data_IF_649909193887
#
_entry.id   IF_649909193887
#
_cell.length_a   1.000
_cell.length_b   1.000
_cell.length_c   1.000
_cell.angle_alpha   90.00
_cell.angle_beta   90.00
_cell.angle_gamma   90.00
#
_symmetry.space_group_name_H-M   'P 1'
#
loop_
_entity.id
_entity.type
_entity.pdbx_description
1 polymer ?
#
# COMPACT_ATOMS: atom_id res chain seq x y z
N UNK A 1 -2.66 31.34 -0.12
CA UNK A 1 -4.01 31.92 -0.67
C UNK A 1 -3.09 31.71 -2.41
N UNK A 2 -4.71 31.32 -3.28
CA UNK A 2 -3.57 31.33 -4.19
C UNK A 2 -4.31 32.67 -5.01
N UNK A 3 -3.40 33.38 -6.20
CA UNK A 3 -3.83 34.44 -6.97
C UNK A 3 -4.49 34.24 -7.61
N UNK A 4 -5.65 35.34 -8.43
CA UNK A 4 -6.69 35.61 -8.83
C UNK A 4 -6.60 35.14 -10.42
N UNK A 5 -5.25 35.19 -10.27
CA UNK A 5 -4.81 34.68 -12.29
C UNK A 5 -4.22 33.48 -12.21
N UNK A 6 -3.89 33.06 -10.86
CA UNK A 6 -3.47 31.39 -11.52
C UNK A 6 -4.75 30.66 -11.47
N UNK A 7 -4.12 29.08 -12.67
CA UNK A 7 -4.53 28.43 -12.80
C UNK A 7 -4.43 27.08 -11.70
N UNK A 8 -5.21 26.54 -11.43
CA UNK A 8 -4.97 25.22 -10.27
C UNK A 8 -5.59 24.15 -11.48
N UNK A 9 -4.67 22.79 -11.29
CA UNK A 9 -4.87 21.50 -11.96
C UNK A 9 -5.00 20.68 -10.59
N UNK A 10 -6.08 19.95 -9.80
CA UNK A 10 -6.12 19.34 -8.99
C UNK A 10 -6.14 17.74 -9.65
N UNK A 11 -5.30 17.24 -9.13
CA UNK A 11 -5.29 15.69 -9.44
C UNK A 11 -5.50 14.90 -8.43
N UNK A 12 -5.82 13.79 -8.39
CA UNK A 12 -6.23 12.69 -7.68
C UNK A 12 -6.56 11.29 -8.08
N UNK A 13 -7.05 10.28 -7.13
CA UNK A 13 -7.75 9.27 -7.23
C UNK A 13 -8.91 9.27 -6.86
N UNK A 14 -10.35 8.88 -7.52
CA UNK A 14 -11.78 9.17 -7.01
C UNK A 14 -11.69 8.03 -6.27
N UNK A 15 -10.73 6.64 -6.14
CA UNK A 15 -11.20 5.45 -5.31
C UNK A 15 -9.92 5.83 -4.46
N UNK A 16 -9.76 6.36 -3.87
CA UNK A 16 -8.67 6.38 -2.67
C UNK A 16 -9.21 6.32 -1.47
N UNK A 17 -8.78 6.15 -0.77
CA UNK A 17 -9.29 6.03 1.41
C UNK A 17 -9.50 7.13 1.14
N UNK A 18 -10.76 7.58 1.76
CA UNK A 18 -10.83 8.97 2.13
C UNK A 18 -10.49 10.11 3.12
N UNK A 19 -10.32 10.96 3.36
CA UNK A 19 -9.56 11.70 3.96
C UNK A 19 -9.67 11.54 5.99
N UNK A 20 -8.34 11.46 6.36
CA UNK A 20 -8.63 10.99 7.78
C UNK A 20 -9.29 12.04 8.96
N UNK A 21 -9.34 13.05 8.38
CA UNK A 21 -9.96 14.67 8.89
C UNK A 21 -11.26 14.73 8.20
N UNK A 22 -12.29 15.26 8.86
CA UNK A 22 -13.52 15.51 8.41
C UNK A 22 -13.72 16.30 6.93
N UNK A 23 -14.54 15.66 6.21
CA UNK A 23 -14.66 15.78 4.67
C UNK A 23 -14.25 15.11 3.54
N UNK A 24 -14.55 14.96 2.66
CA UNK A 24 -14.24 14.41 1.56
C UNK A 24 -14.18 15.44 -0.05
N UNK A 25 -13.38 16.23 0.88
CA UNK A 25 -13.31 17.59 -0.37
C UNK A 25 -13.33 17.34 -2.02
N UNK A 26 -12.05 16.51 -2.08
CA UNK A 26 -11.95 15.78 -3.38
C UNK A 26 -13.02 15.32 -4.49
N UNK A 27 -13.21 13.99 -3.37
CA UNK A 27 -14.95 13.62 -3.93
C UNK A 27 -16.16 14.55 -4.45
N UNK A 28 -16.41 15.32 -3.41
CA UNK A 28 -17.16 16.36 -3.45
C UNK A 28 -17.10 17.28 -4.40
N UNK A 29 -16.09 17.58 -5.06
CA UNK A 29 -15.43 18.68 -5.89
C UNK A 29 -16.27 17.92 -7.38
N UNK A 30 -15.69 16.37 -7.47
CA UNK A 30 -15.91 15.35 -8.26
C UNK A 30 -17.13 15.70 -8.64
N UNK A 31 -18.06 15.37 -7.48
CA UNK A 31 -19.47 14.93 -7.73
C UNK A 31 -20.48 16.25 -7.75
N UNK A 32 -20.16 17.26 -7.58
CA UNK A 32 -20.37 18.68 -7.65
C UNK A 32 -20.95 18.64 -9.03
N UNK A 33 -20.44 18.12 -10.15
CA UNK A 33 -20.43 18.55 -11.55
C UNK A 33 -19.97 19.67 -12.17
N UNK A 34 -20.02 20.84 -11.80
CA UNK A 34 -19.47 21.77 -11.65
C UNK A 34 -18.05 22.45 -12.45
N UNK A 35 -17.16 21.44 -11.90
CA UNK A 35 -15.64 21.80 -12.59
C UNK A 35 -15.26 21.05 -13.55
N UNK A 36 -14.54 21.61 -14.61
CA UNK A 36 -14.13 20.53 -15.91
C UNK A 36 -13.26 19.70 -15.19
N UNK A 37 -13.89 18.46 -15.74
CA UNK A 37 -12.94 17.60 -14.99
C UNK A 37 -12.29 15.97 -16.62
N UNK A 38 -11.25 15.84 -16.20
CA UNK A 38 -11.15 14.33 -17.17
C UNK A 38 -10.60 13.38 -16.24
N UNK A 39 -11.20 12.36 -16.09
CA UNK A 39 -11.02 11.29 -15.84
C UNK A 39 -10.34 10.12 -17.05
N UNK A 40 -9.28 9.67 -16.35
CA UNK A 40 -8.09 9.07 -17.13
C UNK A 40 -8.77 7.70 -16.81
N UNK A 41 -8.93 6.69 -18.02
CA UNK A 41 -9.05 5.31 -17.72
C UNK A 41 -8.12 4.59 -18.14
N UNK A 42 -7.73 4.69 -18.98
CA UNK A 42 -6.10 3.54 -19.37
C UNK A 42 -5.06 3.34 -18.72
N UNK A 43 -4.44 2.28 -18.37
CA UNK A 43 -3.68 2.15 -17.36
C UNK A 43 -2.71 1.88 -18.25
N UNK A 44 -1.73 2.55 -18.44
CA UNK A 44 -0.39 2.59 -19.15
C UNK A 44 0.78 1.85 -18.52
N UNK A 45 0.55 1.02 -17.06
CA UNK A 45 1.64 0.87 -16.44
C UNK A 45 1.63 -0.87 -16.79
N UNK A 46 3.62 -0.70 -17.48
CA UNK A 46 4.23 -1.64 -17.70
C UNK A 46 4.07 -2.81 -17.06
N UNK A 47 3.13 -4.30 -17.79
CA UNK A 47 3.67 -4.97 -17.88
C UNK A 47 2.23 -5.79 -18.31
N UNK A 48 1.89 -6.44 -19.86
CA UNK A 48 0.74 -7.01 -20.41
C UNK A 48 0.77 -8.51 -19.26
N UNK A 49 -0.27 -8.81 -18.18
CA UNK A 49 -0.47 -9.68 -17.59
C UNK A 49 0.07 -9.75 -16.30
N UNK A 50 -0.16 -8.22 -15.61
CA UNK A 50 0.04 -8.52 -14.27
C UNK A 50 -1.32 -9.06 -13.35
N UNK A 51 -0.77 -10.06 -12.54
CA UNK A 51 -2.14 -10.41 -11.90
C UNK A 51 -2.18 -9.19 -10.55
N UNK A 52 -1.80 -8.19 -10.27
CA UNK A 52 -2.00 -7.03 -8.86
C UNK A 52 -2.85 -6.52 -9.75
N UNK A 53 -2.82 -5.74 -11.09
CA UNK A 53 -3.81 -4.95 -11.36
C UNK A 53 -4.72 -5.59 -11.82
N UNK A 54 -5.18 -6.91 -13.29
CA UNK A 54 -6.26 -7.57 -13.13
C UNK A 54 -7.06 -7.51 -11.24
N UNK A 55 -6.72 -7.53 -10.24
CA UNK A 55 -7.13 -8.08 -8.80
C UNK A 55 -7.57 -6.72 -8.34
N UNK A 56 -6.59 -5.86 -8.02
CA UNK A 56 -7.61 -4.34 -8.07
C UNK A 56 -8.71 -3.72 -8.97
N UNK A 57 -9.00 -4.05 -10.28
CA UNK A 57 -9.98 -3.81 -10.95
C UNK A 57 -10.84 -5.07 -10.19
N UNK A 58 -11.07 -5.95 -10.63
CA UNK A 58 -11.65 -7.04 -9.81
C UNK A 58 -12.79 -6.45 -8.39
N UNK A 59 -11.42 -6.18 -7.52
CA UNK A 59 -11.65 -5.73 -6.31
C UNK A 59 -12.67 -4.36 -6.19
N UNK A 60 -12.34 -3.65 -7.18
CA UNK A 60 -12.74 -2.10 -7.74
C UNK A 60 -14.48 -2.37 -7.51
N UNK A 61 -14.22 -3.03 -8.69
CA UNK A 61 -15.77 -3.72 -9.66
C UNK A 61 -16.91 -4.78 -8.29
N UNK A 62 -16.35 -4.79 -7.37
CA UNK A 62 -16.85 -6.12 -6.61
C UNK A 62 -17.33 -7.54 -7.34
N UNK A 63 -16.43 -8.03 -7.94
CA UNK A 63 -16.69 -9.30 -8.58
C UNK A 63 -15.75 -10.37 -8.14
N UNK A 64 -16.31 -11.53 -7.78
CA UNK A 64 -15.68 -12.59 -7.27
C UNK A 64 -14.41 -12.70 -8.01
N UNK A 65 -13.48 -13.16 -6.96
CA UNK A 65 -12.16 -12.80 -6.87
C UNK A 65 -11.58 -14.30 -5.76
N UNK A 66 -10.54 -15.43 -6.44
CA UNK A 66 -9.77 -16.21 -5.27
C UNK A 66 -8.62 -15.63 -5.00
N UNK A 67 -8.13 -15.13 -4.04
CA UNK A 67 -7.08 -14.56 -3.68
C UNK A 67 -5.90 -15.86 -3.10
N UNK A 68 -6.43 -16.63 -3.24
CA UNK A 68 -5.97 -17.78 -2.90
C UNK A 68 -4.69 -18.80 -3.88
N UNK A 69 -4.99 -17.99 -5.27
CA UNK A 69 -4.67 -18.32 -6.19
C UNK A 69 -3.05 -17.44 -6.70
N UNK A 70 -2.03 -18.47 -6.49
CA UNK A 70 -0.52 -18.02 -6.98
C UNK A 70 -0.28 -17.97 -8.36
N UNK A 71 -0.22 -16.15 -8.16
CA UNK A 71 0.90 -15.43 -9.70
C UNK A 71 2.45 -15.43 -9.40
N UNK A 72 3.06 -15.23 -10.17
CA UNK A 72 4.54 -14.30 -10.43
C UNK A 72 4.76 -13.13 -9.13
N UNK A 73 3.64 -12.27 -9.57
CA UNK A 73 3.83 -11.55 -8.88
C UNK A 73 2.76 -11.30 -7.32
N UNK A 74 2.08 -12.06 -7.36
CA UNK A 74 1.19 -12.22 -5.81
C UNK A 74 1.21 -13.71 -5.25
N UNK A 75 1.38 -13.78 -3.98
CA UNK A 75 1.10 -14.99 -3.28
C UNK A 75 0.01 -14.33 -2.09
N UNK A 76 -0.94 -15.67 -1.69
CA UNK A 76 -1.97 -15.59 -0.81
C UNK A 76 -1.32 -16.98 0.47
N UNK A 77 -1.00 -16.62 2.36
CA UNK A 77 -0.44 -16.97 2.98
C UNK A 77 -1.23 -17.67 3.55
N UNK A 78 -2.53 -18.71 4.01
CA UNK A 78 -3.53 -18.58 5.30
C UNK A 78 -2.65 -18.69 6.65
N UNK A 79 -2.65 -17.89 7.73
CA UNK A 79 -2.44 -17.61 8.99
C UNK A 79 -3.28 -17.11 9.57
N UNK A 80 -2.91 -17.15 11.17
CA UNK A 80 -3.65 -16.37 12.17
C UNK A 80 -2.89 -14.97 12.77
N UNK A 81 -3.69 -14.25 13.10
CA UNK A 81 -3.14 -13.12 13.23
C UNK A 81 -1.96 -13.21 14.56
N UNK A 82 -1.91 -14.07 15.04
CA UNK A 82 -0.38 -14.34 16.44
C UNK A 82 0.83 -15.02 15.41
N UNK A 83 0.50 -15.26 14.20
CA UNK A 83 1.48 -16.13 13.26
C UNK A 83 1.96 -15.01 12.50
N UNK A 84 1.46 -13.87 12.05
CA UNK A 84 1.83 -12.91 11.23
C UNK A 84 3.08 -12.43 10.94
N UNK A 85 3.80 -12.23 12.93
CA UNK A 85 5.38 -11.92 13.09
C UNK A 85 6.40 -12.88 12.26
N UNK A 86 5.99 -13.90 13.38
CA UNK A 86 7.19 -15.10 12.49
C UNK A 86 6.70 -15.04 10.77
N UNK A 87 5.84 -15.15 10.34
CA UNK A 87 5.68 -14.97 8.62
C UNK A 87 6.16 -13.76 8.26
N UNK A 88 6.01 -12.81 8.92
CA UNK A 88 6.78 -11.45 8.17
C UNK A 88 8.45 -11.82 8.00
N UNK A 89 8.82 -12.10 9.35
CA UNK A 89 10.28 -12.40 9.79
C UNK A 89 10.67 -13.45 8.65
N UNK A 90 10.11 -14.58 8.30
CA UNK A 90 10.86 -15.71 7.41
C UNK A 90 10.78 -14.74 6.19
N UNK A 91 9.78 -13.63 5.45
CA UNK A 91 9.34 -13.36 4.18
C UNK A 91 10.21 -12.73 4.14
N UNK A 92 10.60 -11.65 4.82
CA UNK A 92 11.44 -10.40 5.11
C UNK A 92 13.29 -11.11 5.15
N UNK A 93 13.37 -11.93 5.59
CA UNK A 93 14.78 -12.12 5.42
C UNK A 93 15.17 -12.96 4.74
N UNK A 94 14.17 -14.12 3.72
CA UNK A 94 14.38 -14.20 2.45
C UNK A 94 14.67 -13.35 1.12
N UNK A 95 13.63 -12.31 1.58
CA UNK A 95 14.42 -11.22 0.65
C UNK A 95 15.26 -10.40 0.68
N UNK A 96 15.81 -10.28 1.68
CA UNK A 96 16.89 -10.22 2.50
C UNK A 96 18.11 -10.76 1.31
N UNK A 97 18.27 -11.91 2.38
CA UNK A 97 18.63 -13.20 1.45
C UNK A 97 19.14 -12.80 -0.29
N UNK A 98 18.00 -12.52 -0.27
CA UNK A 98 17.97 -12.21 -2.51
C UNK A 98 18.54 -10.89 -2.66
N UNK A 99 19.06 -10.52 -1.78
CA UNK A 99 19.51 -9.13 -2.03
C UNK A 99 18.82 -7.96 -1.89
N UNK A 100 17.69 -7.98 -1.64
CA UNK A 100 16.63 -6.70 -1.45
C UNK A 100 17.09 -6.02 -0.19
N UNK A 101 16.74 -4.60 -0.35
CA UNK A 101 16.92 -3.86 0.46
C UNK A 101 15.74 -3.31 0.93
N UNK A 102 15.98 -2.28 2.39
CA UNK A 102 15.13 -1.59 2.84
C UNK A 102 13.86 -0.73 1.93
N UNK A 103 14.86 -0.23 0.67
CA UNK A 103 13.90 0.85 0.09
C UNK A 103 12.73 -0.32 -0.86
N UNK A 104 13.35 -1.59 -0.72
CA UNK A 104 12.45 -2.48 -1.96
C UNK A 104 11.50 -3.17 -1.18
N UNK A 105 11.40 -3.12 0.57
CA UNK A 105 10.54 -3.78 1.29
C UNK A 105 9.77 -2.84 1.75
N UNK A 106 8.03 -2.82 0.98
CA UNK A 106 7.22 -2.34 2.22
C UNK A 106 6.09 -3.19 3.15
N UNK A 107 6.20 -2.75 4.42
CA UNK A 107 5.13 -4.02 5.05
C UNK A 107 3.78 -3.01 5.40
N UNK A 108 2.38 -3.63 4.94
CA UNK A 108 1.16 -2.64 5.11
C UNK A 108 0.62 -3.66 6.43
N UNK A 109 0.20 -2.38 7.25
CA UNK A 109 -0.63 -2.73 8.29
C UNK A 109 -2.48 -2.52 8.55
N UNK A 110 -3.42 -3.15 8.63
CA UNK A 110 -4.67 -1.99 8.80
C UNK A 110 -4.57 -1.28 10.51
N UNK A 111 -3.97 -2.40 11.19
CA UNK A 111 -4.30 -1.66 12.77
C UNK A 111 -2.84 -1.12 13.14
N UNK A 112 -2.76 -0.26 14.12
CA UNK A 112 -1.31 0.07 15.03
C UNK A 112 -1.08 -1.19 16.14
N UNK A 113 -2.14 -1.64 16.90
CA UNK A 113 -2.10 -2.68 18.09
C UNK A 113 -2.52 -4.11 17.52
N UNK A 114 -2.25 -4.99 18.59
CA UNK A 114 -2.22 -6.34 18.31
C UNK A 114 -0.75 -7.12 17.88
N UNK A 115 -1.34 -8.33 17.50
CA UNK A 115 0.11 -9.39 17.41
C UNK A 115 0.32 -9.46 16.05
N UNK A 116 -0.23 -8.79 15.00
CA UNK A 116 -0.29 -8.33 13.89
C UNK A 116 -0.37 -6.91 13.40
N UNK A 117 -0.18 -6.10 14.30
CA UNK A 117 -0.43 -4.27 13.87
C UNK A 117 1.15 -3.62 13.89
N UNK A 118 1.16 -2.33 13.47
CA UNK A 118 2.36 -1.91 13.15
C UNK A 118 3.17 -1.81 14.22
N UNK A 119 3.09 -1.98 15.48
CA UNK A 119 4.02 -1.87 16.50
C UNK A 119 4.54 -2.92 16.80
N UNK A 120 3.86 -4.17 16.47
CA UNK A 120 4.70 -5.21 16.99
C UNK A 120 5.81 -5.65 15.20
N UNK A 121 4.99 -5.17 14.22
CA UNK A 121 6.03 -5.20 13.47
C UNK A 121 7.14 -4.57 12.88
N UNK A 122 6.65 -3.40 13.04
CA UNK A 122 8.02 -2.36 13.22
C UNK A 122 9.40 -3.46 13.97
N UNK A 123 9.31 -4.08 15.19
CA UNK A 123 10.02 -4.19 16.15
C UNK A 123 10.73 -5.81 15.04
N UNK A 124 9.69 -6.47 14.71
CA UNK A 124 10.31 -7.24 13.60
C UNK A 124 11.26 -7.39 12.47
N UNK A 125 10.73 -6.11 12.12
CA UNK A 125 11.82 -5.78 10.57
C UNK A 125 12.64 -5.02 11.39
N UNK A 126 12.72 -3.92 12.43
CA UNK A 126 13.93 -3.36 12.67
C UNK A 126 14.88 -4.64 13.20
N UNK A 127 14.81 -5.75 13.73
CA UNK A 127 15.27 -6.79 14.02
C UNK A 127 16.58 -7.48 12.52
N UNK A 128 15.88 -7.40 11.72
CA UNK A 128 16.14 -7.94 10.44
C UNK A 128 16.83 -6.77 9.63
N UNK A 129 16.78 -5.62 9.20
CA UNK A 129 17.00 -4.68 8.47
C UNK A 129 17.23 -3.44 8.88
N UNK A 130 17.66 -3.40 10.34
CA UNK A 130 18.72 -2.52 10.93
C UNK A 130 18.89 -2.78 12.21
N UNK A 131 19.19 -4.27 12.36
CA UNK A 131 20.32 -4.81 13.97
C UNK A 131 20.82 -3.78 14.65
N UNK A 132 20.65 -4.00 16.11
CA UNK A 132 21.51 -2.90 16.63
C UNK A 132 23.46 -3.47 16.69
N UNK A 133 23.57 -2.50 16.25
CA UNK A 133 25.08 -2.10 16.41
C UNK A 133 25.90 -1.49 17.64
N UNK A 134 26.77 -1.98 18.38
CA UNK A 134 27.33 -1.18 19.08
C UNK A 134 27.33 0.62 19.07
N UNK A 135 27.38 0.94 17.78
CA UNK A 135 27.72 2.18 17.30
C UNK A 135 27.34 3.25 16.23
N UNK A 136 25.65 2.73 15.92
CA UNK A 136 25.17 2.80 15.32
C UNK A 136 24.02 3.63 15.14
N UNK A 137 23.59 4.78 14.91
CA UNK A 137 22.40 5.68 14.85
C UNK A 137 21.42 4.96 14.68
N UNK A 138 20.26 4.21 15.45
CA UNK A 138 18.85 3.90 14.72
C UNK A 138 18.51 4.78 13.93
N UNK A 139 17.99 4.61 12.59
CA UNK A 139 16.40 4.91 12.12
C UNK A 139 15.39 4.43 12.52
N UNK A 140 14.63 5.31 12.76
CA UNK A 140 13.02 5.27 13.25
C UNK A 140 12.20 4.92 11.68
#
# INVERSE_FOLDING_TARGET
AVPIDAQIILVGDEDQLPSVGPGQVFKDLIDAKVIPRVNLTEVYRQQDGSSIIELAHKMKLGQPIDITERFHDRSFIPCTAEQIPDLVDKVVSSAVKKGYDMSDIQVLAPMYRGSAGIKRLNKVLQDILNPKAEDAREIE
#
